data_IF_380628656172
#
_entry.id   IF_380628656172
#
_cell.length_a   1.000
_cell.length_b   1.000
_cell.length_c   1.000
_cell.angle_alpha   90.00
_cell.angle_beta   90.00
_cell.angle_gamma   90.00
#
_symmetry.space_group_name_H-M   'P 1'
#
loop_
_entity.id
_entity.type
_entity.pdbx_description
1 polymer ?
#
# COMPACT_ATOMS: atom_id res chain seq x y z
N UNK A 1 22.44 -21.32 8.74
CA UNK A 1 21.99 -20.81 8.03
C UNK A 1 20.33 -20.49 8.03
N UNK A 2 20.50 -19.15 8.90
CA UNK A 2 19.05 -18.33 9.52
C UNK A 2 18.62 -17.39 8.13
N UNK A 3 17.45 -17.64 7.13
CA UNK A 3 16.87 -16.68 6.75
C UNK A 3 15.78 -16.27 7.62
N UNK A 4 16.16 -15.51 8.15
CA UNK A 4 15.49 -14.08 8.83
C UNK A 4 15.20 -13.04 8.13
N UNK A 5 14.47 -13.00 6.59
CA UNK A 5 13.95 -12.35 6.03
C UNK A 5 13.17 -10.86 6.46
N UNK A 6 13.96 -10.19 7.47
CA UNK A 6 13.17 -8.95 8.16
C UNK A 6 13.31 -8.27 7.62
N UNK A 7 12.10 -7.96 5.99
CA UNK A 7 11.91 -6.67 5.11
C UNK A 7 11.49 -5.53 5.92
N UNK A 8 11.76 -5.50 6.86
CA UNK A 8 11.83 -4.07 7.36
C UNK A 8 12.80 -2.68 7.30
N UNK A 9 12.41 -1.88 6.12
CA UNK A 9 13.15 -0.77 5.63
C UNK A 9 12.94 0.38 6.64
N UNK A 10 14.26 0.65 7.93
CA UNK A 10 13.64 1.70 8.62
C UNK A 10 14.14 2.95 8.18
N UNK A 11 13.37 3.89 8.79
CA UNK A 11 13.73 5.45 7.95
C UNK A 11 14.04 6.25 9.50
N UNK A 12 15.01 7.29 9.69
CA UNK A 12 15.19 7.89 10.64
C UNK A 12 13.77 8.85 11.18
N UNK A 13 13.32 8.64 12.08
CA UNK A 13 12.20 9.64 12.37
C UNK A 13 12.12 11.16 12.18
N UNK A 14 13.27 11.61 12.75
CA UNK A 14 13.84 12.91 12.34
C UNK A 14 13.74 13.68 10.71
N UNK A 15 13.32 12.70 10.08
CA UNK A 15 13.46 12.61 8.21
C UNK A 15 12.38 12.22 7.74
N UNK A 16 11.17 12.10 8.83
CA UNK A 16 10.00 11.48 8.23
C UNK A 16 9.00 12.61 7.54
N UNK A 17 8.91 14.07 8.10
CA UNK A 17 8.53 15.09 7.37
C UNK A 17 9.29 15.40 6.55
N UNK A 18 10.18 15.12 5.99
CA UNK A 18 11.44 15.50 4.85
C UNK A 18 10.86 14.66 3.58
N UNK A 19 10.12 13.02 4.14
CA UNK A 19 10.19 12.67 2.87
C UNK A 19 9.00 12.95 1.90
N UNK A 20 9.22 12.22 0.53
CA UNK A 20 8.34 12.74 -0.44
C UNK A 20 7.05 12.40 -0.56
N UNK A 21 5.84 13.34 -0.91
CA UNK A 21 4.46 12.95 -0.98
C UNK A 21 4.30 11.70 -1.74
N UNK A 22 3.59 10.75 -1.96
CA UNK A 22 2.94 9.85 -3.05
C UNK A 22 2.03 10.20 -3.35
N UNK A 23 1.18 10.36 -4.42
CA UNK A 23 -0.05 11.09 -5.11
C UNK A 23 -0.11 10.03 -5.91
N UNK A 24 -1.41 9.08 -5.89
CA UNK A 24 -2.47 8.54 -6.03
C UNK A 24 -3.21 9.42 -6.73
N UNK A 25 -3.16 9.21 -8.34
CA UNK A 25 -4.49 9.88 -9.44
C UNK A 25 -5.75 8.55 -9.60
N UNK A 26 -7.08 9.33 -8.82
CA UNK A 26 -7.76 8.17 -8.96
C UNK A 26 -8.89 8.49 -9.53
N UNK A 27 -9.62 8.32 -10.17
CA UNK A 27 -10.97 9.40 -11.29
C UNK A 27 -10.34 10.75 -11.59
N UNK A 28 -9.59 11.42 -12.01
CA UNK A 28 -9.30 12.70 -11.83
C UNK A 28 -8.84 13.17 -10.70
N UNK A 29 -8.82 13.01 -9.30
CA UNK A 29 -8.20 13.27 -7.91
C UNK A 29 -7.36 12.80 -7.25
N UNK A 30 -6.63 13.87 -6.88
CA UNK A 30 -5.55 13.63 -6.16
C UNK A 30 -5.43 12.98 -4.79
N UNK A 31 -5.02 12.41 -4.35
CA UNK A 31 -4.90 11.41 -3.18
C UNK A 31 -3.43 11.55 -2.54
N UNK A 32 -2.90 12.37 -1.51
CA UNK A 32 -1.49 12.64 -1.44
C UNK A 32 -1.72 11.83 0.05
N UNK A 33 -0.52 10.82 0.24
CA UNK A 33 -0.14 10.37 1.20
C UNK A 33 1.24 11.16 1.31
N UNK A 34 1.65 11.67 3.24
CA UNK A 34 2.60 12.77 3.42
C UNK A 34 3.57 11.29 3.99
N UNK A 35 4.81 11.84 4.43
CA UNK A 35 5.59 10.68 5.07
C UNK A 35 5.17 9.71 7.03
N UNK A 36 4.00 10.94 6.98
CA UNK A 36 3.45 10.51 8.25
C UNK A 36 2.05 9.75 8.25
N UNK A 37 2.03 9.93 6.92
CA UNK A 37 0.89 8.81 6.45
C UNK A 37 0.76 7.21 6.46
N UNK A 38 2.52 6.99 5.58
CA UNK A 38 2.60 5.87 5.31
C UNK A 38 3.83 5.36 5.90
N UNK A 39 4.64 5.85 7.10
CA UNK A 39 5.85 5.35 7.81
C UNK A 39 4.87 5.89 9.72
N UNK A 40 5.02 4.23 9.81
CA UNK A 40 4.60 3.67 11.04
C UNK A 40 5.61 3.63 12.10
N UNK A 41 5.43 5.19 13.11
CA UNK A 41 6.31 5.03 14.04
C UNK A 41 6.40 4.02 14.89
N UNK A 42 5.12 3.36 15.25
CA UNK A 42 5.06 2.04 15.63
C UNK A 42 6.15 0.48 15.03
N UNK A 43 6.30 0.41 15.81
CA UNK A 43 7.34 -0.95 15.52
C UNK A 43 6.48 -2.44 15.19
N UNK A 44 4.86 -2.19 15.23
CA UNK A 44 4.05 -3.25 15.16
C UNK A 44 2.53 -3.27 13.75
N UNK A 45 3.07 -1.86 13.23
CA UNK A 45 2.02 -1.88 12.08
C UNK A 45 3.07 -1.84 11.04
N UNK A 46 2.37 -2.81 10.02
CA UNK A 46 3.31 -3.03 8.80
C UNK A 46 2.47 -1.95 7.31
N UNK A 47 3.40 -1.14 7.34
CA UNK A 47 3.00 -0.62 5.75
C UNK A 47 3.56 -1.87 5.09
N UNK A 48 2.32 -1.92 4.25
CA UNK A 48 2.35 -3.18 3.03
C UNK A 48 2.09 -2.21 1.73
N UNK A 49 2.99 -1.50 1.55
CA UNK A 49 3.32 -1.70 -0.17
C UNK A 49 3.54 -2.08 -0.69
N UNK A 50 2.91 -3.56 -1.30
CA UNK A 50 3.54 -4.46 -1.79
C UNK A 50 3.26 -3.96 -3.00
N UNK A 51 4.52 -4.30 -3.74
CA UNK A 51 4.56 -4.26 -5.41
C UNK A 51 4.78 -5.27 -5.35
N UNK A 52 3.94 -6.56 -6.06
CA UNK A 52 4.19 -7.21 -6.35
C UNK A 52 4.78 -7.73 -7.26
N UNK A 53 6.15 -8.11 -7.77
CA UNK A 53 7.16 -8.37 -8.49
C UNK A 53 7.41 -9.75 -8.12
N UNK A 54 6.97 -10.82 -8.65
CA UNK A 54 6.56 -12.56 -8.53
C UNK A 54 7.87 -12.71 -8.68
N UNK A 55 9.10 -12.56 -7.66
CA UNK A 55 10.13 -13.46 -7.91
C UNK A 55 10.41 -14.13 -6.54
N UNK A 56 9.54 -15.10 -6.63
CA UNK A 56 9.52 -15.91 -5.61
C UNK A 56 10.35 -16.10 -4.28
N UNK A 57 9.69 -16.16 -3.43
CA UNK A 57 10.14 -17.63 -2.48
C UNK A 57 8.83 -17.15 -1.27
N UNK A 58 7.85 -18.19 -0.91
CA UNK A 58 6.97 -19.11 0.51
C UNK A 58 6.28 -18.40 1.05
N UNK A 59 5.01 -18.63 0.77
CA UNK A 59 4.15 -18.84 1.77
C UNK A 59 2.88 -17.87 1.49
N UNK A 60 1.58 -18.56 1.37
CA UNK A 60 0.30 -17.99 1.22
C UNK A 60 -0.24 -17.83 -0.01
N UNK A 61 -1.31 -18.73 -0.75
CA UNK A 61 -2.36 -18.53 -2.10
C UNK A 61 -1.44 -18.23 -3.28
N UNK A 62 -1.47 -19.45 -4.00
CA UNK A 62 -1.07 -19.56 -5.19
C UNK A 62 -2.06 -19.29 -6.24
N UNK A 63 -3.19 -18.50 -6.20
CA UNK A 63 -3.77 -18.15 -7.31
C UNK A 63 -3.09 -18.33 -8.43
N UNK A 64 -3.51 -19.17 -8.97
CA UNK A 64 -2.76 -19.62 -10.87
C UNK A 64 -3.54 -18.46 -11.66
N UNK A 65 -3.02 -17.43 -11.84
CA UNK A 65 -3.15 -16.51 -13.06
C UNK A 65 -2.25 -16.54 -14.10
N UNK A 66 -2.89 -16.51 -15.27
CA UNK A 66 -2.00 -16.77 -16.86
C UNK A 66 -1.20 -16.05 -17.30
N UNK A 67 0.12 -16.11 -17.50
CA UNK A 67 0.80 -14.83 -18.10
C UNK A 67 0.86 -14.55 -19.46
N UNK A 68 -0.27 -13.39 -18.73
CA UNK A 68 -0.89 -12.36 -19.88
C UNK A 68 0.03 -10.89 -19.22
N UNK A 69 0.15 -10.33 -19.77
CA UNK A 69 1.54 -8.89 -19.39
C UNK A 69 0.46 -7.77 -18.58
N UNK A 70 -0.64 -8.55 -17.88
CA UNK A 70 -1.87 -7.45 -17.41
C UNK A 70 -1.35 -7.61 -16.02
N UNK A 71 -0.73 -8.24 -15.15
CA UNK A 71 0.04 -8.41 -14.07
C UNK A 71 0.63 -7.55 -13.34
N UNK A 72 1.52 -6.53 -14.48
CA UNK A 72 2.61 -5.10 -14.26
C UNK A 72 1.43 -4.34 -13.53
N UNK A 73 0.26 -3.93 -13.26
CA UNK A 73 -0.52 -2.80 -13.35
C UNK A 73 -1.08 -3.05 -11.77
N UNK A 74 -1.54 -4.10 -10.88
CA UNK A 74 -1.79 -4.20 -9.64
C UNK A 74 -1.33 -3.47 -8.76
N UNK A 75 -2.01 -2.42 -7.85
CA UNK A 75 -1.59 -2.05 -6.79
C UNK A 75 -2.83 -2.28 -6.29
N UNK A 76 -2.50 -2.39 -4.77
CA UNK A 76 -3.25 -2.62 -3.79
C UNK A 76 -3.16 -1.41 -2.59
N UNK A 77 -4.23 -0.89 -2.47
CA UNK A 77 -4.40 0.50 -1.74
C UNK A 77 -4.54 -0.59 -0.16
N UNK A 78 -3.92 -0.44 0.56
CA UNK A 78 -4.15 -1.32 1.67
C UNK A 78 -4.25 -0.43 3.10
N UNK A 79 -3.94 -0.66 4.09
CA UNK A 79 -4.33 -0.02 5.32
C UNK A 79 -3.55 1.51 5.70
N UNK A 80 -2.43 1.34 5.27
CA UNK A 80 -2.01 3.10 5.17
C UNK A 80 -2.93 3.88 3.79
N UNK A 81 -3.54 3.35 2.99
CA UNK A 81 -4.49 4.00 2.92
C UNK A 81 -5.77 4.63 3.34
N UNK A 82 -6.58 3.87 2.91
CA UNK A 82 -7.79 3.37 3.64
C UNK A 82 -7.55 4.13 5.15
N UNK A 83 -6.50 4.13 6.11
CA UNK A 83 -6.03 4.79 7.29
C UNK A 83 -6.38 6.21 7.24
N UNK A 84 -5.93 6.75 5.92
CA UNK A 84 -5.85 8.47 5.67
C UNK A 84 -7.31 8.63 5.13
N UNK A 85 -7.63 7.77 4.28
CA UNK A 85 -8.89 8.32 3.26
C UNK A 85 -10.17 6.97 3.74
N UNK A 86 -10.89 8.15 4.25
CA UNK A 86 -12.21 6.64 4.33
C UNK A 86 -12.66 6.56 3.26
N UNK A 87 -12.72 4.88 2.95
CA UNK A 87 -13.31 4.37 1.95
C UNK A 87 -14.63 3.61 2.08
N UNK A 88 -15.50 4.27 0.71
CA UNK A 88 -16.93 3.80 1.09
C UNK A 88 -16.74 2.40 -0.21
N UNK A 89 -17.64 1.32 -0.42
CA UNK A 89 -17.91 0.28 -0.83
C UNK A 89 -19.61 0.62 -1.23
N UNK A 90 -19.95 1.12 -2.34
CA UNK A 90 -21.09 1.00 -2.87
C UNK A 90 -21.27 -0.03 -3.35
N UNK A 91 -22.02 -1.34 -3.19
CA UNK A 91 -21.96 -2.41 -3.73
C UNK A 91 -23.43 -2.55 -4.68
N UNK A 92 -24.23 -1.55 -4.40
CA UNK A 92 -25.54 -0.65 -5.22
C UNK A 92 -25.19 -0.69 -6.53
N UNK A 93 -24.09 0.28 -6.52
CA UNK A 93 -23.78 1.00 -7.42
C UNK A 93 -22.32 0.49 -8.33
N UNK A 94 -21.87 -0.15 -8.03
CA UNK A 94 -20.57 -1.22 -8.13
C UNK A 94 -19.72 -0.35 -7.98
N UNK A 95 -19.30 0.94 -7.32
CA UNK A 95 -18.53 1.94 -6.60
C UNK A 95 -17.29 1.67 -6.15
N UNK A 96 -16.70 2.61 -5.67
CA UNK A 96 -15.89 2.68 -4.44
C UNK A 96 -15.53 4.50 -4.22
N UNK A 97 -15.84 4.79 -3.21
CA UNK A 97 -15.45 6.26 -2.47
C UNK A 97 -14.80 6.62 -1.72
N UNK A 98 -13.91 7.76 -2.10
CA UNK A 98 -13.27 8.12 -1.39
C UNK A 98 -13.00 9.37 -0.31
N UNK A 99 -12.98 9.97 1.10
CA UNK A 99 -12.94 10.84 1.51
C UNK A 99 -11.90 11.36 2.62
N UNK A 100 -11.21 12.06 2.97
CA UNK A 100 -10.14 12.15 3.75
C UNK A 100 -10.81 12.20 5.08
N UNK A 101 -10.13 11.17 6.15
CA UNK A 101 -10.79 10.40 7.17
C UNK A 101 -10.22 11.36 8.32
N UNK A 102 -11.31 10.60 9.41
CA UNK A 102 -11.27 12.32 10.46
C UNK A 102 -10.28 12.06 11.48
#
# INVERSE_FOLDING_TARGET
MDTNINLRLKVNCDQISKLPDINFVLGGKTFRLNGEDYISKNRNIMPYLMSHNSAMNAGYQAFAFSPSNLLLSLIILGAVFIGRYYTEFDMGNKRVGFATAK
#
